data_IF_698924177327
#
_entry.id   IF_698924177327
#
_cell.length_a   1.000
_cell.length_b   1.000
_cell.length_c   1.000
_cell.angle_alpha   90.00
_cell.angle_beta   90.00
_cell.angle_gamma   90.00
#
_symmetry.space_group_name_H-M   'P 1'
#
loop_
_entity.id
_entity.type
_entity.pdbx_description
1 polymer ?
#
# COMPACT_ATOMS: atom_id res chain seq x y z
N UNK A 1 -16.16 20.38 9.08
CA UNK A 1 -14.73 21.11 10.28
C UNK A 1 -13.37 20.52 10.61
N UNK A 2 -13.00 21.39 10.04
CA UNK A 2 -11.22 21.02 9.89
C UNK A 2 -10.99 20.73 11.49
N UNK A 3 -10.34 19.37 11.66
CA UNK A 3 -10.18 19.23 13.33
C UNK A 3 -8.62 20.18 12.72
N UNK A 4 -8.21 20.93 13.59
CA UNK A 4 -6.33 21.29 13.55
C UNK A 4 -5.57 20.65 14.34
N UNK A 5 -4.43 19.27 13.62
CA UNK A 5 -4.29 18.66 14.60
C UNK A 5 -2.87 19.39 14.89
N UNK A 6 -1.93 19.35 15.87
CA UNK A 6 -0.99 20.37 16.35
C UNK A 6 -0.04 20.13 15.66
N UNK A 7 0.07 18.89 15.60
CA UNK A 7 1.52 17.65 14.80
C UNK A 7 1.23 17.47 13.43
N UNK A 8 2.05 18.08 12.86
CA UNK A 8 2.20 18.27 11.36
C UNK A 8 3.23 17.15 11.12
N UNK A 9 3.05 16.56 10.24
CA UNK A 9 3.90 15.32 9.68
C UNK A 9 4.78 16.01 8.78
N UNK A 10 5.87 15.31 8.55
CA UNK A 10 6.56 15.87 6.94
C UNK A 10 5.64 15.08 5.79
N UNK A 11 5.65 16.02 4.58
CA UNK A 11 5.32 15.65 3.44
C UNK A 11 6.35 14.44 2.52
N UNK A 12 5.94 13.42 1.88
CA UNK A 12 6.76 12.50 1.22
C UNK A 12 8.54 13.00 1.10
N UNK A 13 8.06 14.02 -0.12
CA UNK A 13 8.92 14.93 -0.61
C UNK A 13 10.19 15.19 0.38
N UNK A 14 9.96 15.13 1.73
CA UNK A 14 10.98 15.12 2.39
C UNK A 14 12.12 14.47 3.13
N UNK A 15 11.65 13.32 2.67
CA UNK A 15 12.96 12.05 2.90
C UNK A 15 13.79 11.70 2.01
N UNK A 16 14.94 11.33 2.23
CA UNK A 16 15.63 11.01 1.52
C UNK A 16 16.57 9.73 1.58
N UNK A 17 15.74 8.85 2.53
CA UNK A 17 16.27 7.46 2.42
C UNK A 17 15.27 6.66 2.30
N UNK A 18 15.44 5.83 1.22
CA UNK A 18 14.75 4.40 0.80
C UNK A 18 14.23 3.54 1.85
N UNK A 19 15.30 3.18 2.96
CA UNK A 19 14.86 3.23 4.02
C UNK A 19 13.86 2.99 4.88
N UNK A 20 13.82 4.51 5.25
CA UNK A 20 12.81 5.11 5.70
C UNK A 20 11.36 5.39 5.26
N UNK A 21 11.33 5.79 3.70
CA UNK A 21 10.27 5.97 3.04
C UNK A 21 9.51 4.34 3.12
N UNK A 22 10.12 3.30 2.97
CA UNK A 22 9.37 1.78 3.04
C UNK A 22 8.92 1.35 4.60
N UNK A 23 9.65 1.84 5.06
CA UNK A 23 9.48 1.64 6.71
C UNK A 23 7.62 2.45 6.62
N UNK A 24 8.19 3.69 6.34
CA UNK A 24 6.95 4.98 6.62
C UNK A 24 5.67 4.03 5.64
N UNK A 25 5.75 3.24 4.53
CA UNK A 25 4.70 2.64 3.85
C UNK A 25 3.92 1.31 4.23
N UNK A 26 5.26 0.44 5.26
CA UNK A 26 4.88 -0.55 6.48
C UNK A 26 3.95 -0.19 7.11
N UNK A 27 3.96 1.18 7.60
CA UNK A 27 3.29 1.58 9.25
C UNK A 27 2.32 2.10 8.33
N UNK A 28 2.37 2.68 7.19
CA UNK A 28 0.99 3.02 6.45
C UNK A 28 -0.22 1.93 6.39
N UNK A 29 0.35 1.03 6.16
CA UNK A 29 -0.47 -0.75 6.26
C UNK A 29 -0.82 -0.82 7.48
N UNK A 30 0.00 -0.67 8.86
CA UNK A 30 -0.48 -1.13 9.91
C UNK A 30 -1.58 0.07 10.61
N UNK A 31 -1.22 1.45 10.61
CA UNK A 31 -2.24 2.09 10.36
C UNK A 31 -3.89 1.93 9.74
N UNK A 32 -3.90 1.58 8.66
CA UNK A 32 -5.30 1.26 8.39
C UNK A 32 -5.69 0.10 9.08
N UNK A 33 -4.59 -1.25 9.21
CA UNK A 33 -5.34 -2.33 9.89
C UNK A 33 -5.76 -2.26 11.51
N UNK A 34 -4.83 -0.97 12.07
CA UNK A 34 -5.39 -0.61 13.64
C UNK A 34 -6.87 0.25 13.14
N UNK A 35 -7.23 0.83 12.65
CA UNK A 35 -8.36 2.18 12.28
C UNK A 35 -9.03 0.88 12.13
N UNK A 36 -9.59 -0.22 10.90
CA UNK A 36 -10.20 -1.33 10.90
C UNK A 36 -10.47 -2.06 12.37
N UNK A 37 -9.27 -2.37 12.79
CA UNK A 37 -9.54 -3.36 13.93
C UNK A 37 -10.48 -2.89 15.43
N UNK A 38 -9.84 -1.05 15.55
CA UNK A 38 -10.12 -0.86 17.02
C UNK A 38 -11.18 -0.09 17.10
N UNK A 39 -11.35 0.78 15.04
CA UNK A 39 -13.18 1.41 15.00
C UNK A 39 -13.71 0.91 13.94
N UNK A 40 -13.49 0.26 12.86
CA UNK A 40 -14.76 -1.01 12.00
C UNK A 40 -14.26 0.56 10.69
N UNK A 41 -13.09 1.08 10.97
CA UNK A 41 -12.80 2.26 9.95
C UNK A 41 -12.58 2.01 8.96
N UNK A 42 -12.54 2.07 7.73
CA UNK A 42 -11.77 2.33 5.85
C UNK A 42 -11.61 3.83 5.81
N UNK A 43 -10.03 4.00 5.73
CA UNK A 43 -9.76 5.54 5.28
C UNK A 43 -10.71 6.03 3.87
N UNK A 44 -10.33 4.83 2.50
CA UNK A 44 -11.22 5.20 1.91
C UNK A 44 -10.54 5.96 0.67
N UNK A 45 -9.32 6.95 1.12
CA UNK A 45 -8.74 8.28 0.69
C UNK A 45 -7.30 7.82 0.72
N UNK A 46 -6.18 7.10 1.07
CA UNK A 46 -5.46 6.75 0.52
C UNK A 46 -4.62 7.43 -0.36
N UNK A 47 -3.52 8.39 0.00
CA UNK A 47 -2.95 9.19 -1.01
C UNK A 47 -1.60 9.71 -0.54
N UNK A 48 -0.82 10.32 -2.23
CA UNK A 48 0.65 10.86 -1.32
C UNK A 48 0.68 12.03 -0.30
N UNK A 49 -0.77 12.91 -0.59
CA UNK A 49 -0.87 14.15 0.38
C UNK A 49 -1.61 13.37 2.11
N UNK A 50 -1.92 12.27 2.29
CA UNK A 50 -2.41 11.50 2.91
C UNK A 50 -1.95 11.24 3.97
N UNK A 51 -0.68 10.15 3.35
CA UNK A 51 0.51 9.50 4.05
C UNK A 51 1.78 10.59 4.43
N UNK A 52 2.21 11.03 5.56
CA UNK A 52 2.94 11.76 5.92
C UNK A 52 3.88 10.96 7.22
N UNK A 53 5.31 11.58 6.84
CA UNK A 53 6.26 11.39 7.46
C UNK A 53 5.90 11.78 9.37
N UNK A 54 5.64 10.60 10.13
CA UNK A 54 5.78 10.92 11.66
C UNK A 54 6.63 12.23 11.94
N UNK A 55 6.22 12.93 13.02
CA UNK A 55 7.39 13.60 13.64
C UNK A 55 8.25 13.32 14.35
N UNK A 56 9.44 13.37 14.74
CA UNK A 56 10.45 13.05 15.33
C UNK A 56 10.18 13.74 16.68
N UNK A 57 9.83 13.94 17.22
CA UNK A 57 9.24 14.69 18.62
C UNK A 57 9.08 13.30 19.86
N UNK A 58 9.60 13.50 20.81
CA UNK A 58 9.38 13.30 22.07
C UNK A 58 7.56 13.00 22.46
N UNK A 59 7.37 14.32 22.29
CA UNK A 59 5.29 14.51 22.20
C UNK A 59 4.73 12.98 21.82
N UNK A 60 5.30 13.51 20.37
CA UNK A 60 4.64 12.28 19.51
C UNK A 60 4.87 10.65 20.07
N UNK A 61 6.03 10.75 19.68
CA UNK A 61 6.43 9.32 20.49
C UNK A 61 5.62 8.82 21.77
N UNK A 62 5.57 10.24 22.94
CA UNK A 62 4.76 9.83 24.41
C UNK A 62 3.35 9.40 23.84
N UNK A 63 3.18 10.49 23.00
CA UNK A 63 1.34 9.87 22.47
C UNK A 63 1.23 8.53 21.96
N UNK A 64 2.18 7.98 21.52
CA UNK A 64 2.25 7.06 20.72
C UNK A 64 2.56 5.33 21.92
N UNK A 65 3.11 5.79 22.99
CA UNK A 65 3.37 4.67 23.79
C UNK A 65 2.49 4.29 24.56
N UNK A 66 1.24 5.01 24.61
CA UNK A 66 0.28 4.37 25.61
C UNK A 66 -1.02 4.46 24.46
N UNK A 67 -0.77 4.01 23.45
CA UNK A 67 -1.02 3.58 21.94
C UNK A 67 -1.55 2.03 22.05
N UNK A 68 -2.31 1.28 22.15
CA UNK A 68 -3.91 0.63 21.72
C UNK A 68 -3.67 -0.03 20.33
N UNK A 69 -2.30 -0.04 19.93
CA UNK A 69 -2.19 -0.76 18.84
C UNK A 69 -2.45 -2.65 18.79
N UNK A 70 -3.55 -3.17 17.98
CA UNK A 70 -4.03 -3.97 17.77
C UNK A 70 -2.87 -4.96 16.54
N UNK A 71 -1.88 -3.81 16.42
CA UNK A 71 -1.11 -3.93 15.31
C UNK A 71 0.28 -4.19 15.68
N UNK A 72 1.28 -4.33 15.10
CA UNK A 72 2.95 -3.94 15.28
C UNK A 72 3.00 -2.79 14.24
N UNK A 73 3.92 -2.28 14.52
CA UNK A 73 4.66 -1.26 13.31
C UNK A 73 5.62 -1.91 13.11
N UNK A 74 6.32 -1.40 12.16
CA UNK A 74 7.71 -1.84 11.78
C UNK A 74 8.89 -2.00 12.93
N UNK A 75 8.98 -0.60 13.18
CA UNK A 75 10.35 -0.78 14.45
C UNK A 75 10.24 -1.70 15.76
N UNK A 76 8.62 -2.47 15.66
CA UNK A 76 8.48 -3.40 16.44
C UNK A 76 8.75 -5.12 16.12
N UNK A 77 8.32 -4.83 15.13
CA UNK A 77 8.78 -5.67 13.92
C UNK A 77 10.19 -6.50 14.35
N UNK A 78 10.79 -5.20 13.33
CA UNK A 78 12.53 -4.81 13.41
C UNK A 78 13.21 -5.68 14.76
N UNK A 79 12.78 -5.09 15.88
CA UNK A 79 13.31 -4.97 17.30
C UNK A 79 13.37 -6.85 17.73
N UNK A 80 12.57 -7.94 16.42
CA UNK A 80 12.27 -9.61 17.11
C UNK A 80 12.47 -9.50 18.61
N UNK A 81 11.02 -8.65 19.12
CA UNK A 81 10.27 -8.67 20.38
C UNK A 81 11.46 -8.71 21.94
N UNK A 82 12.84 -7.74 21.28
CA UNK A 82 13.17 -6.79 22.35
C UNK A 82 11.53 -5.89 22.55
N UNK A 83 11.12 -6.23 23.82
CA UNK A 83 10.29 -4.72 24.47
C UNK A 83 10.65 -3.56 23.90
N UNK A 84 9.71 -2.97 22.58
CA UNK A 84 9.97 -2.00 22.51
C UNK A 84 8.87 -0.78 22.36
N UNK A 85 8.92 0.12 22.56
CA UNK A 85 7.85 1.10 22.46
C UNK A 85 6.78 1.45 20.66
N UNK A 86 5.60 1.23 20.71
CA UNK A 86 5.23 1.74 19.14
C UNK A 86 5.74 2.71 18.90
N UNK A 87 6.64 3.03 17.37
CA UNK A 87 7.13 4.24 16.99
C UNK A 87 6.91 4.24 15.59
N UNK A 88 5.80 4.82 15.16
CA UNK A 88 5.26 4.56 13.65
C UNK A 88 5.96 5.64 13.16
N UNK A 89 6.40 4.96 11.81
CA UNK A 89 6.92 6.40 11.03
C UNK A 89 6.31 6.67 10.24
N UNK A 90 4.92 6.73 9.68
CA UNK A 90 4.07 8.07 9.40
C UNK A 90 3.02 8.35 10.33
N UNK A 91 2.29 8.92 9.76
CA UNK A 91 0.97 9.53 9.76
C UNK A 91 -0.11 9.32 8.61
N UNK A 92 -1.21 8.94 8.98
CA UNK A 92 -2.25 8.54 8.04
C UNK A 92 -3.16 9.58 8.52
N UNK A 93 -3.56 10.89 7.56
CA UNK A 93 -4.31 11.90 8.11
C UNK A 93 -5.75 12.34 7.06
N UNK A 94 -6.58 13.35 7.32
CA UNK A 94 -7.97 13.31 6.44
C UNK A 94 -9.14 11.96 6.20
N UNK A 95 -9.64 11.42 7.23
CA UNK A 95 -10.31 10.56 7.10
C UNK A 95 -11.58 11.23 7.26
N UNK A 96 -11.97 12.61 6.29
CA UNK A 96 -13.56 12.83 6.11
C UNK A 96 -14.04 12.12 5.19
N UNK A 97 -13.11 11.51 4.14
CA UNK A 97 -13.98 10.17 3.47
C UNK A 97 -13.81 9.01 4.16
N UNK A 98 -13.68 8.48 5.09
CA UNK A 98 -13.42 7.57 6.02
C UNK A 98 -15.11 6.77 6.16
N UNK A 99 -15.33 5.39 6.27
CA UNK A 99 -16.32 4.64 6.50
C UNK A 99 -16.29 4.00 7.98
N UNK A 100 -16.69 4.56 8.75
CA UNK A 100 -17.53 3.47 9.73
C UNK A 100 -18.99 2.42 9.58
N UNK A 101 -18.53 1.27 9.14
CA UNK A 101 -18.95 0.32 8.79
C UNK A 101 -19.73 -0.26 10.34
N UNK A 102 -19.71 0.40 11.59
CA UNK A 102 -21.23 0.32 12.41
C UNK A 102 -22.14 1.04 12.44
N UNK A 103 -22.20 2.21 11.73
CA UNK A 103 -22.94 2.71 11.07
C UNK A 103 -23.52 2.00 9.93
N UNK A 104 -25.23 1.86 10.19
CA UNK A 104 -26.10 1.67 8.86
C UNK A 104 -25.90 2.51 7.74
N UNK A 105 -25.42 2.64 6.86
CA UNK A 105 -25.37 4.13 5.73
C UNK A 105 -26.22 2.97 4.24
N UNK A 106 -27.10 4.05 3.71
CA UNK A 106 -27.29 3.71 2.37
C UNK A 106 -26.64 3.02 1.84
N UNK A 107 -27.04 1.83 0.46
CA UNK A 107 -26.63 1.54 -0.66
C UNK A 107 -24.99 2.18 -0.89
N UNK A 108 -25.46 3.66 -0.96
CA UNK A 108 -24.22 4.44 -2.15
C UNK A 108 -23.49 5.10 -0.67
N UNK A 109 -23.24 4.85 -0.16
CA UNK A 109 -22.19 5.58 1.07
C UNK A 109 -20.79 4.68 0.75
N UNK A 110 -21.02 3.05 0.32
CA UNK A 110 -19.35 2.55 0.06
C UNK A 110 -20.04 1.96 -1.78
N UNK A 111 -20.64 2.71 -2.73
CA UNK A 111 -20.35 2.37 -4.22
C UNK A 111 -20.00 3.71 -4.92
N UNK A 112 -19.72 4.53 -3.82
CA UNK A 112 -18.91 6.47 -3.96
C UNK A 112 -17.55 5.87 -4.73
N UNK A 113 -17.23 6.80 -5.89
CA UNK A 113 -15.96 6.45 -6.38
C UNK A 113 -14.48 7.57 -5.33
N UNK A 114 -14.51 7.69 -3.98
CA UNK A 114 -14.15 8.52 -3.36
C UNK A 114 -12.23 7.93 -3.75
N UNK A 115 -11.63 8.93 -3.59
CA UNK A 115 -10.31 9.02 -3.60
C UNK A 115 -9.28 10.05 -4.55
N UNK A 116 -7.98 10.04 -4.54
CA UNK A 116 -7.16 10.77 -5.08
C UNK A 116 -7.10 10.18 -6.55
N UNK A 117 -7.57 10.79 -7.37
CA UNK A 117 -7.80 10.13 -8.94
C UNK A 117 -6.35 8.74 -9.26
N UNK A 118 -5.50 9.14 -9.09
CA UNK A 118 -3.75 8.46 -9.38
C UNK A 118 -3.97 7.77 -8.50
N UNK A 119 -4.55 7.31 -7.51
CA UNK A 119 -4.25 6.70 -6.04
C UNK A 119 -5.34 5.71 -6.06
N UNK A 120 -6.41 6.09 -6.18
CA UNK A 120 -8.17 5.05 -6.61
C UNK A 120 -7.65 3.84 -6.45
N UNK A 121 -8.12 2.49 -6.15
CA UNK A 121 -8.23 1.41 -6.28
C UNK A 121 -8.94 1.33 -7.64
N UNK A 122 -8.93 -0.01 -8.62
CA UNK A 122 -9.04 0.25 -9.98
C UNK A 122 -10.75 -0.44 -10.23
N UNK A 123 -11.04 -1.08 -9.19
CA UNK A 123 -12.78 -1.07 -8.91
C UNK A 123 -13.07 -0.12 -8.71
N UNK A 124 -12.74 0.35 -7.93
CA UNK A 124 -13.33 2.12 -6.82
C UNK A 124 -13.56 3.21 -7.55
N UNK A 125 -12.10 3.08 -9.11
CA UNK A 125 -12.33 4.02 -9.92
C UNK A 125 -13.17 3.33 -11.25
N UNK A 126 -13.42 2.49 -11.50
CA UNK A 126 -14.49 2.05 -12.24
C UNK A 126 -16.11 1.96 -12.08
N UNK A 127 -16.25 2.29 -10.61
CA UNK A 127 -17.47 1.99 -9.71
C UNK A 127 -18.02 0.62 -10.13
N UNK A 128 -17.39 -0.40 -10.21
CA UNK A 128 -17.86 -1.82 -10.47
C UNK A 128 -16.47 -2.73 -9.84
N UNK A 129 -17.21 -3.89 -9.87
CA UNK A 129 -16.36 -5.03 -9.60
C UNK A 129 -15.40 -5.03 -11.13
N UNK A 130 -14.17 -5.53 -10.90
CA UNK A 130 -13.04 -5.89 -12.52
C UNK A 130 -13.81 -7.41 -12.90
N UNK A 131 -13.38 -7.81 -14.35
CA UNK A 131 -13.96 -8.82 -14.22
C UNK A 131 -12.90 -9.69 -14.15
N UNK A 132 -13.99 -11.15 -13.88
CA UNK A 132 -13.11 -12.07 -12.61
C UNK A 132 -12.42 -13.13 -13.36
N UNK A 133 -12.69 -13.33 -14.76
CA UNK A 133 -11.12 -14.19 -16.08
C UNK A 133 -9.86 -13.23 -16.00
N UNK A 134 -10.17 -12.03 -15.61
CA UNK A 134 -9.30 -10.81 -16.32
C UNK A 134 -8.33 -10.87 -14.99
N UNK A 135 -8.86 -10.39 -13.97
CA UNK A 135 -8.48 -10.48 -12.61
C UNK A 135 -8.87 -11.20 -11.72
N UNK A 136 -8.38 -12.24 -11.93
CA UNK A 136 -8.41 -13.83 -11.16
C UNK A 136 -7.43 -14.31 -9.83
N UNK A 137 -7.67 -14.33 -9.08
CA UNK A 137 -7.02 -14.38 -8.03
C UNK A 137 -6.47 -15.97 -8.12
N UNK A 138 -6.76 -17.23 -8.89
CA UNK A 138 -6.99 -18.63 -8.48
C UNK A 138 -5.49 -19.05 -8.67
N UNK A 139 -4.55 -18.23 -9.27
CA UNK A 139 -2.78 -18.25 -8.79
C UNK A 139 -2.25 -17.42 -8.19
N UNK A 140 -2.67 -16.81 -7.71
CA UNK A 140 -2.15 -15.85 -6.41
C UNK A 140 -2.39 -16.15 -5.47
N UNK A 141 -0.54 -16.61 -4.29
CA UNK A 141 -0.54 -16.82 -3.24
C UNK A 141 -0.06 -15.95 -2.48
N UNK A 142 -0.55 -15.97 -1.10
CA UNK A 142 0.11 -15.10 -0.26
C UNK A 142 1.92 -15.23 -0.04
N UNK A 143 2.18 -14.28 -0.44
CA UNK A 143 3.92 -14.18 -0.35
C UNK A 143 4.34 -14.99 1.13
N UNK A 144 5.38 -15.76 0.82
CA UNK A 144 6.32 -16.29 2.22
C UNK A 144 7.29 -15.56 2.25
N UNK A 145 7.43 -15.22 3.14
CA UNK A 145 9.16 -15.21 4.07
C UNK A 145 9.91 -16.15 4.08
N UNK A 146 11.16 -16.11 3.69
CA UNK A 146 11.77 -17.49 3.67
C UNK A 146 12.97 -17.01 3.54
N UNK A 147 14.20 -17.72 4.17
CA UNK A 147 15.39 -17.82 5.13
C UNK A 147 15.01 -16.85 6.59
N UNK A 148 16.55 -16.19 6.21
CA UNK A 148 16.77 -15.45 8.02
C UNK A 148 15.51 -13.99 7.76
N UNK A 149 14.64 -14.15 7.13
CA UNK A 149 13.39 -12.90 7.38
C UNK A 149 12.33 -13.84 8.20
N UNK A 150 12.12 -15.29 8.12
CA UNK A 150 11.37 -15.78 9.05
C UNK A 150 11.57 -15.65 10.11
N UNK A 151 12.62 -15.56 10.66
CA UNK A 151 12.56 -14.57 12.56
C UNK A 151 11.65 -13.80 12.47
N UNK A 152 11.10 -12.72 11.25
CA UNK A 152 10.44 -11.69 11.79
C UNK A 152 9.06 -11.69 11.47
N UNK A 153 9.15 -12.93 10.74
CA UNK A 153 7.94 -13.04 10.28
C UNK A 153 6.55 -13.48 11.79
N UNK A 154 7.16 -14.32 12.44
CA UNK A 154 6.49 -14.36 13.71
C UNK A 154 6.71 -13.31 14.88
N UNK A 155 7.06 -11.98 14.55
CA UNK A 155 6.50 -10.51 15.49
C UNK A 155 5.79 -9.55 14.41
N UNK A 156 5.65 -10.10 13.09
CA UNK A 156 4.58 -9.50 12.67
C UNK A 156 3.13 -9.80 13.28
N UNK A 157 2.19 -9.30 13.52
CA UNK A 157 0.33 -9.57 14.03
C UNK A 157 0.12 -10.66 12.75
N UNK A 158 0.77 -11.83 12.53
CA UNK A 158 0.74 -12.55 11.51
C UNK A 158 -0.68 -13.98 11.78
N UNK A 159 -0.91 -13.91 13.07
CA UNK A 159 -1.65 -14.95 14.08
C UNK A 159 -2.88 -15.55 13.00
N UNK A 160 -3.61 -14.86 11.99
CA UNK A 160 -4.41 -14.76 11.55
C UNK A 160 -4.89 -15.54 10.02
N UNK A 161 -2.85 -15.72 9.34
CA UNK A 161 -3.58 -16.05 8.18
C UNK A 161 -2.51 -17.65 7.52
N UNK A 162 -2.71 -18.38 8.34
CA UNK A 162 -2.22 -19.81 8.12
C UNK A 162 -3.48 -20.32 7.74
N UNK A 163 -4.65 -20.26 7.54
CA UNK A 163 -5.65 -20.99 6.61
C UNK A 163 -5.28 -20.97 5.12
N UNK A 164 -4.60 -22.16 4.91
CA UNK A 164 -4.31 -22.68 3.17
C UNK A 164 -5.92 -22.86 3.30
N UNK A 165 -6.20 -21.91 2.59
CA UNK A 165 -7.70 -22.35 1.49
C UNK A 165 -7.56 -23.04 1.01
N UNK A 166 -7.75 -24.42 1.78
CA UNK A 166 -7.54 -26.19 1.15
C UNK A 166 -8.59 -25.38 -0.33
N UNK A 167 -7.91 -25.84 -1.68
CA UNK A 167 -8.63 -26.16 -3.11
C UNK A 167 -9.95 -27.03 -3.19
N UNK A 168 -10.38 -27.45 -1.97
CA UNK A 168 -11.70 -27.82 -1.94
C UNK A 168 -12.70 -26.82 -2.59
N UNK A 169 -13.26 -27.64 -3.96
CA UNK A 169 -14.48 -27.08 -3.98
C UNK A 169 -15.91 -27.19 -3.25
N UNK A 170 -15.85 -26.57 -2.13
CA UNK A 170 -16.83 -26.07 -1.24
C UNK A 170 -18.24 -25.74 -1.98
N UNK A 171 -19.42 -26.55 -2.09
CA UNK A 171 -20.18 -26.56 -2.57
C UNK A 171 -21.61 -25.40 -2.32
N UNK A 172 -21.33 -24.21 -1.79
CA UNK A 172 -21.70 -23.42 -1.61
C UNK A 172 -21.75 -22.26 -2.45
N UNK A 173 -23.05 -22.06 -2.75
CA UNK A 173 -23.42 -21.07 -3.87
C UNK A 173 -22.95 -20.03 -3.09
N UNK A 174 -21.92 -19.19 -3.37
CA UNK A 174 -21.46 -18.04 -2.70
C UNK A 174 -22.30 -16.62 -3.19
N UNK A 175 -22.84 -15.89 -2.30
CA UNK A 175 -23.84 -14.69 -2.61
C UNK A 175 -23.01 -14.11 -3.84
N UNK A 176 -23.82 -13.57 -4.94
CA UNK A 176 -22.89 -13.04 -6.19
C UNK A 176 -22.52 -11.28 -5.94
N UNK A 177 -21.14 -11.38 -5.93
CA UNK A 177 -20.18 -11.00 -5.65
C UNK A 177 -20.59 -9.01 -6.20
N UNK A 178 -21.09 -8.53 -4.93
CA UNK A 178 -21.53 -6.95 -5.15
C UNK A 178 -20.40 -5.88 -5.27
N UNK A 179 -20.08 -4.96 -6.11
CA UNK A 179 -19.44 -3.80 -5.94
C UNK A 179 -19.77 -3.13 -4.18
N UNK A 180 -18.56 -2.76 -3.48
CA UNK A 180 -18.50 -2.30 -2.09
C UNK A 180 -17.21 -2.01 -2.37
N UNK A 181 -16.69 -0.43 -1.57
CA UNK A 181 -15.68 -0.33 -1.44
C UNK A 181 -15.51 -1.67 -0.18
N UNK A 182 -14.05 -2.49 -0.24
CA UNK A 182 -13.35 -2.95 1.08
C UNK A 182 -12.14 -2.56 1.30
N UNK A 183 -11.21 -2.98 2.98
CA UNK A 183 -10.80 -2.81 2.86
C UNK A 183 -9.26 -2.82 1.95
N UNK A 184 -8.86 -3.79 1.31
CA UNK A 184 -7.72 -4.11 0.39
C UNK A 184 -7.97 -3.06 -0.58
N UNK A 185 -9.26 -2.42 -0.91
CA UNK A 185 -8.55 -0.71 -2.01
C UNK A 185 -7.90 -0.35 -1.33
N UNK A 186 -7.83 0.38 -0.10
CA UNK A 186 -6.96 1.14 0.83
C UNK A 186 -5.36 0.58 0.29
N UNK A 187 -5.23 -0.96 0.50
CA UNK A 187 -4.24 -1.32 0.49
C UNK A 187 -3.55 -1.20 -1.15
N UNK A 188 -4.72 -1.31 -2.46
CA UNK A 188 -3.95 -1.06 -3.64
C UNK A 188 -4.08 0.62 -3.57
N UNK A 189 -4.42 1.38 -2.94
CA UNK A 189 -4.16 2.64 -3.03
C UNK A 189 -2.73 3.05 -2.62
N UNK A 190 -2.37 2.52 -1.25
CA UNK A 190 -0.85 2.46 -0.63
C UNK A 190 0.32 1.74 -1.60
N UNK A 191 -0.05 0.83 -2.68
CA UNK A 191 0.68 0.43 -3.91
C UNK A 191 0.93 1.61 -4.71
N UNK A 192 -0.39 2.20 -4.96
CA UNK A 192 -0.05 3.25 -6.45
C UNK A 192 0.81 4.25 -5.71
N UNK A 193 0.35 4.70 -4.48
CA UNK A 193 1.23 6.04 -3.52
C UNK A 193 2.78 5.05 -4.07
N UNK A 194 3.15 4.04 -3.20
CA UNK A 194 4.55 3.29 -3.35
C UNK A 194 5.07 3.71 -5.04
N UNK A 195 4.59 2.69 -5.92
CA UNK A 195 4.49 2.84 -6.79
C UNK A 195 5.04 3.83 -8.20
N UNK A 196 4.29 4.82 -7.82
CA UNK A 196 4.22 6.32 -8.17
C UNK A 196 5.42 7.34 -7.39
N UNK A 197 5.32 7.08 -6.44
CA UNK A 197 6.91 7.67 -5.68
C UNK A 197 8.08 7.45 -6.16
N UNK A 198 8.32 5.74 -6.21
CA UNK A 198 9.24 5.32 -6.55
C UNK A 198 10.01 5.14 -8.25
N UNK A 199 8.68 5.31 -9.10
CA UNK A 199 8.79 5.48 -10.49
C UNK A 199 9.55 7.06 -10.85
N UNK A 200 8.88 8.21 -10.09
CA UNK A 200 9.66 9.22 -9.86
C UNK A 200 10.50 10.05 -8.96
N UNK A 201 11.23 9.03 -8.52
CA UNK A 201 12.38 9.29 -7.64
C UNK A 201 13.35 8.53 -8.50
N UNK A 202 14.56 8.95 -7.89
CA UNK A 202 16.50 8.80 -8.39
C UNK A 202 17.09 9.06 -7.83
N UNK A 203 18.04 8.22 -7.45
CA UNK A 203 19.50 8.15 -6.03
C UNK A 203 19.89 9.76 -6.29
N UNK A 204 20.24 9.93 -5.15
CA UNK A 204 20.77 11.46 -5.15
C UNK A 204 22.19 11.67 -5.79
N UNK A 205 21.98 12.73 -6.70
CA UNK A 205 23.76 12.60 -7.39
C UNK A 205 23.69 12.31 -8.86
N UNK A 206 22.46 11.12 -8.76
CA UNK A 206 22.37 10.37 -10.25
C UNK A 206 22.32 11.44 -11.30
N UNK A 207 22.79 11.44 -12.62
CA UNK A 207 22.04 12.21 -13.43
C UNK A 207 20.94 11.82 -14.34
N UNK A 208 19.66 12.76 -15.26
CA UNK A 208 18.85 12.45 -15.56
C UNK A 208 18.81 11.77 -16.67
N UNK A 209 17.74 10.90 -17.42
CA UNK A 209 17.88 10.14 -18.28
C UNK A 209 17.62 10.95 -19.79
N UNK A 210 19.06 10.37 -20.24
CA UNK A 210 18.40 11.55 -21.78
C UNK A 210 17.06 11.30 -22.48
N UNK A 211 16.82 10.08 -22.80
CA UNK A 211 15.61 9.38 -22.92
C UNK A 211 15.06 8.44 -22.29
N UNK A 212 13.89 8.87 -21.48
CA UNK A 212 13.35 7.73 -20.48
C UNK A 212 12.70 6.37 -21.18
N UNK A 213 12.57 5.34 -21.05
CA UNK A 213 11.97 4.06 -21.46
C UNK A 213 10.46 4.46 -21.73
N UNK A 214 9.85 3.92 -22.70
CA UNK A 214 8.71 3.98 -23.37
C UNK A 214 7.50 3.90 -22.20
N UNK A 215 7.43 3.05 -21.59
CA UNK A 215 7.46 2.30 -19.69
C UNK A 215 6.67 3.08 -19.07
N UNK A 216 8.32 3.54 -18.62
CA UNK A 216 8.21 4.80 -17.77
C UNK A 216 7.09 6.05 -18.03
N UNK A 217 6.89 6.78 -19.29
CA UNK A 217 6.45 7.87 -20.22
C UNK A 217 4.99 7.27 -20.14
N UNK A 218 4.74 6.02 -20.71
CA UNK A 218 3.33 5.67 -20.28
C UNK A 218 2.37 5.22 -18.86
N UNK A 219 3.47 4.80 -17.97
CA UNK A 219 3.27 5.19 -16.56
C UNK A 219 2.80 6.36 -15.97
N UNK A 220 3.96 7.09 -15.74
CA UNK A 220 3.84 8.90 -15.97
C UNK A 220 2.62 9.11 -16.70
N UNK A 221 2.56 9.17 -17.60
CA UNK A 221 0.60 9.99 -18.71
C UNK A 221 -0.46 9.59 -18.05
N UNK A 222 -0.36 7.88 -18.05
CA UNK A 222 -1.87 6.69 -17.45
C UNK A 222 -1.93 7.44 -16.03
N UNK A 223 -0.75 7.77 -15.15
CA UNK A 223 -1.27 7.71 -13.47
C UNK A 223 -1.52 9.91 -13.29
N UNK A 224 -0.69 10.25 -14.35
CA UNK A 224 -1.09 11.98 -14.30
C UNK A 224 -2.08 12.65 -14.55
N UNK A 225 -2.86 11.78 -15.59
CA UNK A 225 -4.05 12.20 -16.94
C UNK A 225 -5.27 11.28 -16.20
N UNK A 226 -5.30 10.58 -14.96
CA UNK A 226 -6.27 9.42 -14.75
C UNK A 226 -7.09 10.44 -13.90
N UNK A 227 -8.29 9.92 -14.33
CA UNK A 227 -9.86 9.82 -13.92
C UNK A 227 -10.60 9.17 -14.31
N UNK A 228 -11.07 8.56 -12.43
CA UNK A 228 -12.27 7.84 -12.41
C UNK A 228 -13.44 8.04 -13.72
N UNK A 229 -13.68 6.94 -14.03
CA UNK A 229 -14.30 6.44 -15.42
C UNK A 229 -14.82 5.16 -15.33
N UNK A 230 -16.42 4.79 -15.57
CA UNK A 230 -16.82 3.92 -15.97
C UNK A 230 -15.92 2.97 -16.81
N UNK A 231 -15.58 3.55 -17.57
CA UNK A 231 -14.56 2.95 -18.62
C UNK A 231 -13.73 2.12 -17.92
N UNK A 232 -12.13 1.29 -18.99
CA UNK A 232 -11.33 1.12 -18.46
C UNK A 232 -10.21 1.59 -17.89
N UNK A 233 -9.85 1.13 -16.21
CA UNK A 233 -8.77 2.25 -16.21
C UNK A 233 -7.71 1.47 -16.53
N UNK A 234 -6.89 2.44 -16.85
CA UNK A 234 -5.67 2.82 -17.81
C UNK A 234 -4.27 1.33 -17.39
N UNK A 235 -4.35 1.56 -16.03
CA UNK A 235 -3.03 1.10 -15.40
C UNK A 235 -3.54 -0.46 -15.22
N UNK A 236 -4.75 -1.12 -15.81
CA UNK A 236 -4.56 -2.47 -16.42
C UNK A 236 -3.85 -2.72 -17.13
N UNK A 237 -3.27 -1.84 -18.35
CA UNK A 237 -1.88 -2.09 -18.96
C UNK A 237 -0.73 -2.64 -18.86
N UNK A 238 -0.61 -2.59 -17.34
CA UNK A 238 0.71 -2.71 -16.98
C UNK A 238 1.16 -4.30 -16.11
N UNK A 239 1.84 -4.48 -16.37
CA UNK A 239 2.54 -6.24 -16.54
C UNK A 239 3.57 -6.23 -15.26
N UNK A 240 3.64 -7.05 -14.41
CA UNK A 240 3.81 -7.54 -13.28
C UNK A 240 6.31 -7.59 -14.02
N UNK A 241 6.47 -7.73 -15.29
CA UNK A 241 7.57 -7.50 -15.53
C UNK A 241 7.87 -5.78 -16.17
N UNK A 242 7.17 -4.99 -16.24
CA UNK A 242 7.16 -3.31 -16.75
C UNK A 242 7.85 -3.00 -15.49
N UNK A 243 7.75 -3.31 -14.34
CA UNK A 243 8.36 -2.43 -13.71
C UNK A 243 9.83 -2.28 -13.14
N UNK A 244 10.70 -2.78 -14.11
CA UNK A 244 12.29 -3.13 -14.35
C UNK A 244 12.45 -1.60 -15.14
N UNK A 245 11.38 -1.23 -16.36
CA UNK A 245 11.67 -0.30 -17.21
C UNK A 245 10.81 0.81 -17.11
N UNK A 246 9.85 0.70 -15.55
CA UNK A 246 8.92 2.12 -15.16
C UNK A 246 9.82 2.93 -14.44
N UNK A 247 11.11 2.03 -13.57
CA UNK A 247 11.41 2.61 -12.56
C UNK A 247 12.78 3.32 -12.80
N UNK A 248 13.26 4.39 -12.61
CA UNK A 248 14.68 4.61 -12.87
C UNK A 248 15.74 3.48 -12.76
N UNK A 249 16.85 3.55 -13.80
CA UNK A 249 18.12 2.34 -13.45
C UNK A 249 18.61 2.57 -12.24
N UNK A 250 18.74 3.60 -11.76
CA UNK A 250 19.34 3.26 -10.18
C UNK A 250 18.41 2.61 -8.95
N UNK A 251 17.07 2.63 -9.19
CA UNK A 251 16.05 1.95 -8.40
C UNK A 251 15.82 0.47 -8.81
N UNK A 252 15.82 0.10 -9.79
CA UNK A 252 15.50 -1.05 -11.11
C UNK A 252 15.58 -2.26 -9.95
N UNK A 253 16.86 -2.18 -8.78
CA UNK A 253 16.50 -3.37 -7.93
C UNK A 253 15.19 -3.36 -6.75
N UNK A 254 14.76 -2.84 -7.40
CA UNK A 254 13.07 -2.46 -6.74
C UNK A 254 12.17 -3.14 -7.14
N UNK A 255 12.31 -3.23 -9.18
CA UNK A 255 11.49 -4.40 -9.60
C UNK A 255 10.57 -5.24 -9.10
N UNK A 256 11.53 -6.68 -8.70
CA UNK A 256 11.33 -7.71 -7.80
C UNK A 256 9.88 -6.99 -6.82
N UNK A 257 10.64 -5.78 -6.17
CA UNK A 257 9.43 -5.90 -5.14
C UNK A 257 7.71 -5.61 -5.22
N UNK A 258 8.26 -4.37 -6.20
CA UNK A 258 6.93 -3.89 -6.91
C UNK A 258 5.86 -4.75 -7.82
N UNK A 259 6.84 -6.05 -8.36
CA UNK A 259 6.24 -7.17 -9.59
C UNK A 259 5.51 -7.72 -8.48
N UNK A 260 6.13 -8.01 -7.06
CA UNK A 260 5.59 -9.03 -6.50
C UNK A 260 4.18 -8.55 -5.66
N UNK A 261 4.36 -7.15 -5.35
CA UNK A 261 3.38 -6.35 -4.51
C UNK A 261 2.50 -6.07 -5.67
N UNK A 262 2.39 -6.05 -6.98
CA UNK A 262 1.42 -5.31 -8.29
C UNK A 262 0.79 -6.77 -8.00
N UNK A 263 1.60 -7.89 -8.52
CA UNK A 263 0.56 -9.48 -8.72
C UNK A 263 -0.31 -9.85 -7.28
N UNK A 264 -0.04 -9.20 -6.20
CA UNK A 264 -1.11 -9.65 -5.46
C UNK A 264 -2.25 -8.91 -4.82
N UNK A 265 -2.02 -7.33 -5.22
CA UNK A 265 -3.18 -6.27 -5.65
C UNK A 265 -3.58 -6.71 -6.67
N UNK A 266 -3.39 -7.00 -8.43
CA UNK A 266 -4.31 -7.87 -9.24
C UNK A 266 -5.46 -7.56 -9.55
N UNK A 267 -5.50 -8.99 -8.45
CA UNK A 267 -7.02 -9.26 -8.62
C UNK A 267 -8.14 -8.73 -8.08
N UNK A 268 -9.09 -9.32 -8.54
CA UNK A 268 -10.61 -8.59 -7.88
C UNK A 268 -10.60 -9.47 -6.42
N UNK A 269 -10.34 -9.35 -5.33
CA UNK A 269 -10.69 -9.81 -4.06
C UNK A 269 -11.84 -9.96 -3.77
N UNK A 270 -13.04 -9.06 -4.19
CA UNK A 270 -14.07 -9.02 -4.24
C UNK A 270 -14.94 -10.34 -4.08
N UNK A 271 -14.27 -11.46 -5.35
CA UNK A 271 -14.81 -12.50 -5.46
C UNK A 271 -14.63 -13.69 -4.37
N UNK A 272 -13.55 -13.19 -3.24
CA UNK A 272 -13.24 -14.29 -2.37
C UNK A 272 -13.40 -13.92 -0.77
N UNK A 273 -14.75 -13.31 -0.88
CA UNK A 273 -14.99 -13.17 0.27
C UNK A 273 -15.00 -14.01 1.70
N UNK A 274 -14.24 -15.36 1.51
CA UNK A 274 -14.14 -16.24 2.60
C UNK A 274 -12.57 -15.64 3.44
N UNK A 275 -12.12 -14.85 2.45
CA UNK A 275 -10.46 -14.26 2.86
C UNK A 275 -10.81 -13.38 3.94
N UNK A 276 -9.72 -13.31 4.88
CA UNK A 276 -9.67 -12.17 6.28
C UNK A 276 -9.67 -11.15 5.47
N UNK A 277 -10.38 -9.88 5.73
CA UNK A 277 -10.41 -8.55 4.81
C UNK A 277 -8.86 -7.82 5.02
N UNK A 278 -8.13 -8.20 5.90
CA UNK A 278 -6.44 -7.92 5.82
C UNK A 278 -5.29 -8.51 5.19
N UNK A 279 -5.76 -9.68 4.49
CA UNK A 279 -5.01 -10.27 3.96
C UNK A 279 -3.91 -9.46 2.75
N UNK A 280 -4.18 -8.61 2.26
CA UNK A 280 -4.19 -7.93 1.12
C UNK A 280 -3.07 -6.54 1.58
N UNK A 281 -2.99 -6.47 3.06
CA UNK A 281 -2.41 -5.58 3.72
C UNK A 281 -1.24 -6.25 4.38
N UNK A 282 -1.81 -7.55 4.35
CA UNK A 282 -0.49 -8.25 5.43
C UNK A 282 0.70 -9.15 4.29
N UNK A 283 -0.24 -9.34 3.14
CA UNK A 283 0.99 -9.58 1.35
C UNK A 283 1.52 -8.04 1.53
N UNK A 284 1.25 -6.99 1.05
CA UNK A 284 2.25 -5.94 1.01
C UNK A 284 2.80 -6.04 2.01
N UNK A 285 2.72 -6.01 3.64
CA UNK A 285 3.45 -5.89 4.25
C UNK A 285 5.04 -6.60 4.48
N UNK A 286 4.45 -7.91 4.47
CA UNK A 286 5.33 -8.95 4.22
C UNK A 286 6.33 -8.81 3.24
N UNK A 287 6.06 -7.87 1.78
CA UNK A 287 6.44 -7.65 0.64
C UNK A 287 7.64 -6.83 0.98
N UNK A 288 7.11 -5.19 1.77
CA UNK A 288 7.94 -4.37 2.10
C UNK A 288 8.70 -4.99 3.56
N UNK A 289 8.34 -5.84 4.28
CA UNK A 289 9.24 -5.95 5.58
C UNK A 289 10.47 -7.14 4.59
N UNK A 290 10.71 -7.89 3.72
CA UNK A 290 11.34 -8.34 2.75
C UNK A 290 12.28 -7.25 2.57
N UNK A 291 11.95 -6.39 2.16
CA UNK A 291 12.70 -5.39 1.13
C UNK A 291 13.68 -4.30 2.20
N UNK A 292 12.38 -4.04 3.28
CA UNK A 292 13.64 -3.32 4.37
C UNK A 292 14.46 -4.04 5.50
N UNK A 293 14.63 -5.33 5.47
CA UNK A 293 15.62 -5.86 5.97
C UNK A 293 16.38 -6.28 4.96
N UNK A 294 16.82 -6.35 3.49
CA UNK A 294 17.48 -6.34 2.92
C UNK A 294 18.25 -5.54 2.66
N UNK A 295 17.37 -4.56 2.64
CA UNK A 295 18.80 -2.48 3.08
C UNK A 295 19.18 -2.65 4.23
N UNK A 296 18.27 -2.86 5.55
CA UNK A 296 19.22 -3.02 6.63
C UNK A 296 20.43 -3.75 6.75
N UNK A 297 20.08 -4.77 6.10
CA UNK A 297 21.52 -5.57 6.03
C UNK A 297 22.81 -5.54 5.06
N UNK A 298 22.38 -4.50 3.96
CA UNK A 298 22.84 -3.89 3.25
C UNK A 298 23.15 -2.36 3.12
N UNK A 299 22.85 -1.72 1.75
CA UNK A 299 23.31 -0.42 1.55
C UNK A 299 21.90 0.51 1.40
N UNK A 300 21.52 1.27 2.40
CA UNK A 300 20.47 2.39 2.21
C UNK A 300 20.84 3.41 0.57
N UNK A 301 19.60 3.23 -0.13
CA UNK A 301 19.61 4.05 -1.67
C UNK A 301 19.36 5.57 -0.53
N UNK A 302 20.07 6.38 -0.73
CA UNK A 302 20.11 8.22 -0.98
C UNK A 302 18.92 8.41 -1.79
N UNK A 303 17.66 8.47 -1.99
CA UNK A 303 16.08 8.96 -2.92
C UNK A 303 16.20 10.26 -2.75
N UNK A 304 15.92 11.19 -3.82
CA UNK A 304 15.57 12.20 -4.23
C UNK A 304 14.16 12.23 -4.41
N UNK A 305 13.08 11.72 -3.79
CA UNK A 305 11.83 11.95 -3.89
C UNK A 305 11.46 12.61 -4.91
N UNK A 306 10.62 12.77 -5.87
CA UNK A 306 10.17 13.43 -7.10
C UNK A 306 11.35 13.96 -8.19
N UNK A 307 12.41 13.88 -7.91
CA UNK A 307 13.98 14.05 -8.22
C UNK A 307 14.11 13.80 -9.44
N UNK A 308 12.82 12.66 -10.35
CA UNK A 308 13.13 12.00 -11.71
C UNK A 308 12.10 13.17 -12.56
N UNK A 309 13.15 13.66 -13.78
CA UNK A 309 12.37 14.36 -14.89
C UNK A 309 10.83 13.75 -14.87
N UNK A 310 10.20 14.86 -15.18
CA UNK A 310 8.76 14.59 -15.92
C UNK A 310 9.13 14.21 -17.62
N UNK A 311 8.32 13.47 -18.50
CA UNK A 311 8.61 12.89 -19.52
C UNK A 311 8.06 13.81 -20.36
N UNK A 312 8.93 14.31 -21.25
CA UNK A 312 8.40 15.34 -22.45
C UNK A 312 7.51 14.15 -23.07
N UNK A 313 6.16 15.18 -23.67
CA UNK A 313 5.51 14.73 -25.24
C UNK A 313 6.08 14.54 -25.83
#
# INVERSE_FOLDING_TARGET
>A
MRKVTSEIGQPLEGVHSLYKFLCAMYDACAVQRNLYRKSNIMHRHIGDTNIMFAPDTDAYREYNWEGYAEVKFVNQVLAKDKSVNPAPQCLVIDLGNGADLEVERGLDALTGGTGTPKFIARSVSSGKLLNEDEFSSAKVKLPQIEGVLVDYQQFMHTKEHQAQVDDSPGSTTLPEAKFAHRLFHDAESTFWVIAWTLARSIKTGSEQEKAPDALFRLFFFSMSTHCPTPRTDPRKQFSYDDWEFILHPDLAALAPMLANMFKYIRPEWAYRPELNAEHVHEALMRLLLIEIVNIKNGTDINIHIGGRDSPRN
#
